data_IF_169802723861
#
_entry.id   IF_169802723861
#
_cell.length_a   1.000
_cell.length_b   1.000
_cell.length_c   1.000
_cell.angle_alpha   90.00
_cell.angle_beta   90.00
_cell.angle_gamma   90.00
#
_symmetry.space_group_name_H-M   'P 1'
#
loop_
_entity.id
_entity.type
_entity.pdbx_description
1 polymer ?
#
# COMPACT_ATOMS: atom_id res chain seq x y z
N UNK A 1 -15.46 -3.86 -11.96
CA UNK A 1 -14.19 -4.09 -11.41
C UNK A 1 -13.98 -3.71 -10.11
N UNK A 2 -13.16 -4.76 -9.32
CA UNK A 2 -12.81 -4.21 -8.22
C UNK A 2 -12.82 -3.53 -7.41
N UNK A 3 -12.61 -2.51 -8.31
CA UNK A 3 -12.29 -0.61 -7.98
C UNK A 3 -13.59 -0.33 -8.04
N UNK A 4 -14.27 -0.17 -9.14
CA UNK A 4 -15.06 0.14 -9.24
C UNK A 4 -16.56 -0.38 -8.38
N UNK A 5 -16.47 -0.99 -7.82
CA UNK A 5 -17.43 -1.87 -7.06
C UNK A 5 -17.09 -1.24 -5.31
N UNK A 6 -15.49 -0.76 -5.12
CA UNK A 6 -15.05 -0.33 -3.97
C UNK A 6 -15.55 1.09 -3.58
N UNK A 7 -15.38 1.80 -4.94
CA UNK A 7 -15.67 3.32 -5.17
C UNK A 7 -17.24 3.44 -4.37
N UNK A 8 -18.01 2.37 -5.46
CA UNK A 8 -19.28 2.51 -4.81
C UNK A 8 -19.92 2.18 -3.55
N UNK A 9 -19.13 1.14 -2.83
CA UNK A 9 -19.30 1.10 -1.37
C UNK A 9 -19.41 2.03 -0.55
N UNK A 10 -17.78 3.10 -1.11
CA UNK A 10 -17.32 4.14 -0.42
C UNK A 10 -18.34 5.35 -0.08
N UNK A 11 -18.84 5.89 -1.28
CA UNK A 11 -19.62 7.07 -1.27
C UNK A 11 -20.98 6.72 -0.61
N UNK A 12 -21.43 5.23 -0.68
CA UNK A 12 -22.69 4.87 0.18
C UNK A 12 -22.27 4.86 1.46
N UNK A 13 -21.21 4.63 2.07
CA UNK A 13 -21.00 4.55 3.55
C UNK A 13 -20.89 5.67 3.69
N UNK A 14 -20.25 7.34 3.00
CA UNK A 14 -20.25 8.67 3.23
C UNK A 14 -21.80 8.97 3.25
N UNK A 15 -22.53 8.99 2.22
CA UNK A 15 -23.75 9.08 2.46
C UNK A 15 -24.74 8.89 3.14
N UNK A 16 -24.42 7.61 4.21
CA UNK A 16 -25.16 6.66 4.95
C UNK A 16 -25.15 7.69 6.46
N UNK A 17 -23.69 7.03 6.72
CA UNK A 17 -22.98 7.24 7.87
C UNK A 17 -22.62 8.31 8.33
N UNK A 18 -21.93 9.59 7.34
CA UNK A 18 -21.25 10.43 7.82
C UNK A 18 -20.03 10.28 8.57
N UNK A 19 -19.08 9.53 8.55
CA UNK A 19 -18.07 9.29 9.40
C UNK A 19 -17.40 10.16 9.45
N UNK A 20 -16.40 10.36 10.41
CA UNK A 20 -14.63 11.21 11.11
C UNK A 20 -13.65 10.33 10.04
N UNK A 21 -14.28 9.73 10.48
CA UNK A 21 -12.69 8.72 9.95
C UNK A 21 -13.23 7.20 9.11
N UNK A 22 -12.98 6.85 8.32
CA UNK A 22 -12.50 5.40 7.67
C UNK A 22 -11.41 4.55 8.00
N UNK A 23 -11.55 3.85 8.34
CA UNK A 23 -10.58 2.31 8.39
C UNK A 23 -10.78 1.37 7.60
N UNK A 24 -10.14 1.42 6.72
CA UNK A 24 -10.08 0.18 5.19
C UNK A 24 -8.73 -1.19 5.76
N UNK A 25 -9.21 -2.16 5.92
CA UNK A 25 -8.66 -3.38 6.02
C UNK A 25 -8.97 -4.16 4.57
N UNK A 26 -7.90 -4.31 3.39
CA UNK A 26 -8.03 -5.02 2.20
C UNK A 26 -7.36 -6.49 2.97
N UNK A 27 -7.81 -7.11 1.66
CA UNK A 27 -7.41 -8.72 2.29
C UNK A 27 -6.01 -8.77 2.15
N UNK A 28 -5.53 -9.50 2.69
CA UNK A 28 -3.80 -9.74 3.23
C UNK A 28 -3.39 -10.39 1.58
N UNK A 29 -3.68 -10.48 0.71
CA UNK A 29 -2.72 -11.05 -0.73
C UNK A 29 -3.08 -10.00 -1.54
N UNK A 30 -3.63 -8.53 -1.36
CA UNK A 30 -3.19 -7.43 -2.40
C UNK A 30 -2.14 -6.69 -2.09
N UNK A 31 -1.89 -5.98 -3.10
CA UNK A 31 -1.40 -4.74 -3.38
C UNK A 31 -1.54 -3.20 -2.49
N UNK A 32 -0.64 -3.07 -1.54
CA UNK A 32 -1.01 -1.86 -1.07
C UNK A 32 -0.99 -0.92 -1.98
N UNK A 33 -0.56 -0.63 -2.83
CA UNK A 33 -0.42 0.30 -4.15
C UNK A 33 -1.61 0.30 -4.69
N UNK A 34 -2.44 -1.03 -5.20
CA UNK A 34 -3.54 -0.81 -5.79
C UNK A 34 -4.79 -0.59 -5.10
N UNK A 35 -4.80 -0.51 -3.95
CA UNK A 35 -5.95 0.04 -2.51
C UNK A 35 -5.68 1.19 -2.91
N UNK A 36 -4.65 2.16 -2.77
CA UNK A 36 -3.99 3.34 -2.50
C UNK A 36 -4.78 4.00 -3.46
N UNK A 37 -4.61 3.30 -4.78
CA UNK A 37 -5.25 3.66 -6.16
C UNK A 37 -6.06 3.75 -6.49
N UNK A 38 -7.11 2.87 -5.69
CA UNK A 38 -8.94 2.75 -5.93
C UNK A 38 -9.01 3.57 -5.12
N UNK A 39 -8.65 4.21 -3.66
CA UNK A 39 -9.23 5.01 -2.71
C UNK A 39 -8.78 6.54 -3.86
N UNK A 40 -7.89 6.70 -4.11
CA UNK A 40 -7.37 8.18 -4.67
C UNK A 40 -8.41 8.49 -6.25
N UNK A 41 -8.88 7.22 -6.72
CA UNK A 41 -10.19 7.00 -7.97
C UNK A 41 -11.37 7.60 -7.05
N UNK A 42 -11.86 7.94 -5.98
CA UNK A 42 -12.88 8.33 -5.71
C UNK A 42 -12.99 9.38 -5.60
N UNK A 43 -13.90 9.89 -6.27
CA UNK A 43 -13.84 12.02 -6.59
C UNK A 43 -14.95 12.09 -5.59
N UNK A 44 -14.72 11.71 -4.03
CA UNK A 44 -15.58 12.56 -2.69
C UNK A 44 -14.78 13.61 -2.34
N UNK A 45 -14.95 14.90 -2.76
CA UNK A 45 -14.56 15.87 -2.37
C UNK A 45 -13.93 16.39 -1.13
N UNK A 46 -14.80 15.62 0.14
CA UNK A 46 -14.89 15.55 1.56
C UNK A 46 -13.75 14.39 1.91
N UNK A 47 -13.48 13.65 1.52
CA UNK A 47 -12.36 12.78 1.94
C UNK A 47 -10.83 12.77 1.88
N UNK A 48 -9.93 12.58 2.64
CA UNK A 48 -8.50 12.93 2.43
C UNK A 48 -8.11 11.65 2.73
N UNK A 49 -7.08 11.15 2.20
CA UNK A 49 -5.84 10.62 2.86
C UNK A 49 -5.05 10.58 3.99
N UNK A 50 -5.60 9.83 5.16
CA UNK A 50 -4.77 10.44 6.20
C UNK A 50 -3.47 9.39 6.60
N UNK A 51 -3.40 8.12 6.28
CA UNK A 51 -2.22 7.07 6.33
C UNK A 51 -1.84 5.85 5.38
N UNK A 52 -1.47 5.09 5.11
CA UNK A 52 -1.21 3.99 5.11
C UNK A 52 -0.14 2.75 5.51
N UNK A 53 -1.11 2.35 6.58
CA UNK A 53 -0.30 1.42 7.69
C UNK A 53 -0.46 -0.07 7.34
N UNK A 54 0.65 -0.08 7.01
CA UNK A 54 1.42 -1.88 6.78
C UNK A 54 1.37 -2.81 8.63
N UNK A 55 0.84 -3.79 9.14
CA UNK A 55 0.79 -4.56 9.97
C UNK A 55 1.73 -5.96 9.56
N UNK A 56 2.97 -6.35 10.40
CA UNK A 56 4.05 -6.88 10.00
C UNK A 56 4.69 -7.53 12.00
N UNK A 57 4.28 -8.95 11.15
CA UNK A 57 4.17 -9.98 12.21
C UNK A 57 5.46 -10.17 12.50
N UNK A 58 6.22 -9.36 13.53
CA UNK A 58 7.71 -9.33 13.65
C UNK A 58 8.39 -11.28 13.72
N UNK A 59 7.90 -12.26 14.16
CA UNK A 59 8.24 -13.73 14.37
C UNK A 59 8.38 -13.98 13.14
N UNK A 60 7.39 -13.69 11.95
CA UNK A 60 7.28 -14.34 10.48
C UNK A 60 8.22 -13.67 9.52
N UNK A 61 8.41 -12.10 9.71
CA UNK A 61 8.87 -11.33 8.64
C UNK A 61 9.83 -11.83 7.88
N UNK A 62 10.89 -12.53 8.25
CA UNK A 62 11.72 -13.56 7.44
C UNK A 62 11.08 -14.43 6.50
N UNK A 63 10.35 -15.07 6.98
CA UNK A 63 9.45 -16.37 6.12
C UNK A 63 8.51 -15.39 5.51
N UNK A 64 7.82 -14.40 5.54
CA UNK A 64 6.97 -13.91 4.86
C UNK A 64 7.78 -13.25 3.69
N UNK A 65 8.69 -12.56 4.20
CA UNK A 65 9.45 -12.15 3.28
C UNK A 65 10.24 -12.67 1.69
N UNK A 66 10.38 -14.38 2.49
CA UNK A 66 10.99 -15.50 1.70
C UNK A 66 10.12 -15.90 0.78
N UNK A 67 8.71 -16.17 0.97
CA UNK A 67 7.59 -16.90 0.79
C UNK A 67 6.77 -15.68 -0.07
N UNK A 68 6.50 -14.84 -0.12
CA UNK A 68 5.68 -14.21 -0.89
C UNK A 68 6.24 -12.90 -1.04
N UNK A 69 7.62 -12.56 -1.36
CA UNK A 69 8.67 -11.40 -1.86
C UNK A 69 8.16 -10.04 -2.27
N UNK A 70 7.06 -10.19 -3.54
CA UNK A 70 6.31 -9.31 -4.52
C UNK A 70 5.40 -8.52 -3.57
N UNK A 71 4.20 -9.39 -2.76
CA UNK A 71 3.39 -8.72 -2.11
C UNK A 71 3.74 -8.21 -0.46
N UNK A 72 4.76 -8.66 -0.07
CA UNK A 72 5.54 -8.42 1.14
C UNK A 72 5.99 -7.47 0.59
N UNK A 73 6.96 -7.16 -0.25
CA UNK A 73 8.07 -5.67 0.13
C UNK A 73 7.28 -5.00 -0.80
N UNK A 74 6.05 -5.23 -1.75
CA UNK A 74 5.05 -4.07 -1.85
C UNK A 74 4.48 -3.40 -1.02
N UNK A 75 3.76 -3.82 0.05
CA UNK A 75 3.11 -4.04 1.61
C UNK A 75 3.87 -2.68 2.27
N UNK A 76 5.09 -2.94 2.49
CA UNK A 76 6.56 -2.59 2.70
C UNK A 76 6.71 -1.31 2.07
N UNK A 77 6.74 -1.11 1.21
CA UNK A 77 7.55 0.04 0.52
C UNK A 77 6.59 1.11 0.39
N UNK A 78 5.07 0.74 0.25
CA UNK A 78 4.43 2.06 0.38
C UNK A 78 3.78 2.22 0.96
N UNK A 79 4.36 1.78 2.71
CA UNK A 79 3.33 2.10 3.66
C UNK A 79 4.12 3.07 4.19
N UNK A 80 3.62 4.24 4.66
CA UNK A 80 3.52 5.59 5.72
C UNK A 80 3.90 5.43 7.28
N UNK A 81 3.36 3.95 7.53
CA UNK A 81 3.49 3.51 8.72
C UNK A 81 3.94 2.18 9.24
N UNK A 82 4.77 1.54 9.69
CA UNK A 82 5.13 0.27 9.84
C UNK A 82 4.45 -0.37 11.34
N UNK A 83 3.77 -0.92 11.67
CA UNK A 83 3.68 -1.28 13.17
C UNK A 83 4.17 -2.80 13.10
N UNK A 84 4.70 -3.19 14.18
CA UNK A 84 5.20 -4.79 14.36
C UNK A 84 3.92 -5.24 15.64
N UNK A 85 3.70 -6.29 15.25
CA UNK A 85 3.03 -7.28 16.00
C UNK A 85 3.56 -8.71 15.87
N UNK A 86 3.46 -9.28 17.42
CA UNK A 86 4.25 -10.04 18.09
C UNK A 86 5.51 -10.23 18.77
N UNK A 87 5.50 -8.90 19.17
CA UNK A 87 7.01 -8.23 19.46
C UNK A 87 6.95 -9.07 20.97
N UNK A 88 6.28 -9.00 21.65
CA UNK A 88 6.20 -9.29 22.96
C UNK A 88 7.05 -10.94 23.28
N UNK A 89 7.92 -11.13 24.16
CA UNK A 89 9.24 -12.11 24.14
C UNK A 89 9.68 -11.90 23.00
N UNK A 90 10.21 -11.73 22.11
CA UNK A 90 10.60 -11.36 21.11
C UNK A 90 12.32 -11.43 21.72
N UNK A 91 13.68 -11.44 21.42
CA UNK A 91 15.14 -11.27 21.23
C UNK A 91 14.94 -9.73 20.50
N UNK A 92 15.73 -8.80 21.42
CA UNK A 92 15.76 -7.84 20.57
C UNK A 92 17.19 -7.76 19.28
N UNK A 93 17.77 -8.88 19.45
CA UNK A 93 18.60 -9.06 17.87
C UNK A 93 17.38 -9.92 17.02
N UNK A 94 16.73 -9.94 16.95
CA UNK A 94 15.21 -10.55 16.26
C UNK A 94 14.25 -9.34 15.90
N UNK A 95 14.26 -8.80 16.84
CA UNK A 95 13.78 -7.44 16.52
C UNK A 95 14.42 -6.37 15.96
N UNK A 96 15.51 -6.16 15.80
CA UNK A 96 16.76 -5.66 15.05
C UNK A 96 17.33 -5.97 13.68
N UNK A 97 16.94 -7.62 13.23
CA UNK A 97 16.79 -7.71 12.18
C UNK A 97 15.43 -8.20 11.41
N UNK A 98 13.99 -8.05 11.88
CA UNK A 98 12.93 -7.32 11.44
C UNK A 98 13.07 -6.04 11.12
N UNK A 99 13.38 -5.18 12.02
CA UNK A 99 13.66 -3.61 11.43
C UNK A 99 14.22 -3.83 10.66
N UNK A 100 15.77 -4.24 10.40
CA UNK A 100 16.91 -3.54 9.20
C UNK A 100 15.89 -4.68 7.79
N UNK A 101 15.40 -5.36 8.19
CA UNK A 101 14.83 -6.45 6.77
C UNK A 101 13.24 -5.04 6.74
N UNK A 102 12.92 -4.58 7.49
CA UNK A 102 11.91 -3.83 6.55
C UNK A 102 12.50 -2.27 6.16
N UNK A 103 13.57 -1.84 6.29
CA UNK A 103 14.62 -0.66 6.24
C UNK A 103 15.17 -0.72 5.09
N UNK A 104 15.50 -2.28 4.44
CA UNK A 104 16.02 -2.45 3.28
C UNK A 104 14.51 -2.12 1.75
N UNK A 105 13.32 -2.10 2.57
CA UNK A 105 12.13 -1.99 1.65
C UNK A 105 11.65 -0.06 1.57
N UNK A 106 11.53 0.13 2.80
CA UNK A 106 11.04 1.34 3.46
C UNK A 106 12.42 2.01 4.18
N UNK A 107 12.76 3.31 3.92
CA UNK A 107 13.79 4.06 4.69
C UNK A 107 13.30 4.94 5.75
N UNK A 108 12.14 5.58 5.23
CA UNK A 108 11.19 6.80 5.88
C UNK A 108 10.16 6.58 6.88
N UNK A 109 9.69 5.84 6.47
CA UNK A 109 8.80 5.28 7.39
C UNK A 109 8.76 4.95 8.80
N UNK A 110 7.74 5.78 9.80
CA UNK A 110 8.27 5.31 11.19
C UNK A 110 7.62 3.88 11.67
N UNK A 111 8.73 2.76 12.10
CA UNK A 111 8.17 1.69 12.49
C UNK A 111 8.14 1.66 14.61
N UNK A 112 6.78 1.23 14.30
CA UNK A 112 5.86 0.91 15.92
C UNK A 112 6.56 -0.16 16.15
N UNK A 113 7.76 -0.21 17.41
CA UNK A 113 8.27 -1.38 17.84
C UNK A 113 7.85 -1.82 18.83
N UNK A 114 7.26 -1.27 19.77
CA UNK A 114 6.45 -1.43 21.21
C UNK A 114 5.46 -2.38 21.06
N UNK A 115 5.39 -3.13 21.97
CA UNK A 115 4.24 -4.14 22.67
C UNK A 115 2.90 -3.46 22.29
N UNK A 116 1.69 -4.02 21.98
CA UNK A 116 0.54 -3.27 21.95
C UNK A 116 -0.03 -2.73 23.02
N UNK A 117 0.41 -4.02 23.84
CA UNK A 117 -0.20 -3.71 25.79
C UNK A 117 0.24 -2.21 26.15
N UNK A 118 1.58 -2.09 25.66
CA UNK A 118 2.24 -0.73 25.85
C UNK A 118 1.78 0.59 25.00
N UNK A 119 0.69 0.32 24.36
CA UNK A 119 0.33 1.52 23.52
C UNK A 119 -0.69 2.20 23.71
N UNK A 120 -1.11 3.27 23.58
CA UNK A 120 -2.41 4.01 23.51
C UNK A 120 -3.04 4.29 21.80
N UNK A 121 -4.29 3.93 22.01
CA UNK A 121 -4.65 4.50 20.98
C UNK A 121 -4.39 6.06 20.76
N UNK A 122 -4.24 7.35 20.91
CA UNK A 122 -3.21 8.60 20.87
C UNK A 122 -2.11 7.92 20.12
N UNK A 123 -1.25 7.26 20.54
CA UNK A 123 0.18 6.99 20.30
C UNK A 123 0.15 6.34 18.48
N UNK A 124 -0.49 5.27 18.46
CA UNK A 124 -1.13 4.58 17.33
C UNK A 124 -1.37 5.52 15.98
N UNK A 125 -2.76 6.32 16.29
CA UNK A 125 -3.42 7.35 15.76
C UNK A 125 -2.49 8.49 15.22
N UNK A 126 -1.25 9.10 16.21
CA UNK A 126 -0.39 9.88 15.63
C UNK A 126 0.95 8.86 14.97
N UNK A 127 1.36 7.72 15.08
CA UNK A 127 2.61 7.26 14.40
C UNK A 127 1.76 7.19 12.99
N UNK A 128 0.60 6.42 12.79
CA UNK A 128 -0.26 5.92 11.66
C UNK A 128 -0.74 7.84 10.69
N UNK A 129 -0.68 9.03 11.29
CA UNK A 129 -0.95 9.85 10.38
C UNK A 129 0.40 10.85 10.40
N UNK A 130 1.81 10.66 10.49
CA UNK A 130 2.49 11.33 9.80
C UNK A 130 2.62 12.04 8.58
N UNK A 131 2.35 12.92 8.14
CA UNK A 131 2.22 13.34 7.18
C UNK A 131 3.34 13.66 6.31
N UNK A 132 4.37 14.12 6.66
CA UNK A 132 5.63 13.93 5.55
C UNK A 132 5.99 12.93 5.29
N UNK A 133 5.72 11.29 6.16
CA UNK A 133 5.86 9.91 5.17
C UNK A 133 4.81 10.04 4.13
N UNK A 134 3.37 10.29 4.35
CA UNK A 134 2.42 9.76 3.43
C UNK A 134 2.10 11.12 2.11
N UNK A 135 3.36 12.03 2.00
CA UNK A 135 3.06 13.25 1.00
C UNK A 135 3.88 11.91 -0.07
N UNK A 136 5.26 11.68 0.84
CA UNK A 136 6.81 11.41 0.16
C UNK A 136 5.77 10.28 -0.84
N UNK A 137 5.23 9.04 -0.02
CA UNK A 137 4.86 7.97 -0.46
C UNK A 137 3.25 7.78 -1.57
N UNK A 138 2.56 8.91 -1.57
CA UNK A 138 2.14 9.01 -1.80
C UNK A 138 2.76 9.76 -3.43
N UNK A 139 3.41 10.70 -3.33
CA UNK A 139 4.41 11.50 -4.73
C UNK A 139 4.77 10.46 -5.27
N UNK A 140 5.49 9.11 -4.77
CA UNK A 140 6.71 8.36 -5.38
C UNK A 140 5.85 7.05 -6.03
N UNK A 141 4.57 6.77 -5.62
CA UNK A 141 3.19 6.07 -5.99
C UNK A 141 2.59 6.68 -7.60
N UNK A 142 2.26 7.86 -7.74
CA UNK A 142 2.07 8.98 -8.54
C UNK A 142 3.02 8.73 -9.68
N UNK A 143 4.15 8.72 -9.25
CA UNK A 143 5.22 8.95 -9.98
C UNK A 143 5.71 7.53 -11.21
N UNK A 144 5.09 6.16 -10.47
CA UNK A 144 5.28 4.90 -10.16
C UNK A 144 4.33 4.68 -11.92
N UNK A 145 2.85 5.26 -11.52
CA UNK A 145 1.78 5.03 -12.27
C UNK A 145 2.31 5.34 -13.67
N UNK A 146 2.62 7.03 -13.48
CA UNK A 146 2.66 7.51 -14.79
C UNK A 146 3.85 7.11 -16.03
N UNK A 147 4.48 6.10 -15.12
CA UNK A 147 5.68 5.74 -16.17
C UNK A 147 4.82 4.31 -16.43
N UNK A 148 4.25 3.65 -15.89
CA UNK A 148 3.34 2.78 -16.29
C UNK A 148 2.18 2.70 -17.81
N UNK A 149 2.20 4.43 -17.74
CA UNK A 149 1.16 4.30 -18.84
C UNK A 149 1.85 4.37 -19.92
N UNK A 150 2.73 5.00 -19.60
CA UNK A 150 3.67 5.50 -21.41
C UNK A 150 4.22 4.02 -21.79
N UNK A 151 4.19 3.00 -21.28
CA UNK A 151 4.84 1.70 -22.31
C UNK A 151 4.13 0.83 -22.75
N UNK A 152 2.42 1.07 -22.84
CA UNK A 152 1.36 0.65 -23.37
C UNK A 152 0.98 1.15 -24.96
N UNK A 153 1.97 1.81 -25.85
CA UNK A 153 1.74 2.62 -26.76
C UNK A 153 2.27 2.24 -27.64
N UNK A 154 3.13 1.38 -28.10
CA UNK A 154 3.65 0.93 -28.97
C UNK A 154 3.80 -0.15 -29.80
N UNK A 155 2.99 -1.05 -30.56
CA UNK A 155 3.20 -1.58 -31.98
C UNK A 155 1.86 -2.07 -32.54
N UNK A 156 1.33 -0.85 -33.35
CA UNK A 156 0.30 -1.78 -34.31
C UNK A 156 1.27 -1.60 -35.52
N UNK A 157 2.18 -2.67 -36.01
CA UNK A 157 2.66 -2.89 -37.72
C UNK A 157 1.36 -3.30 -38.42
N UNK A 158 1.25 -2.20 -39.24
CA UNK A 158 0.20 -2.25 -40.59
C UNK A 158 1.26 -3.36 -41.73
N UNK A 159 0.73 -4.61 -41.42
CA UNK A 159 1.16 -4.98 -42.60
C UNK A 159 0.00 -5.41 -43.89
N UNK A 160 0.42 -4.43 -44.60
CA UNK A 160 -0.23 -4.15 -46.24
C UNK A 160 0.08 -5.68 -46.97
N UNK A 161 -0.43 -6.40 -47.18
CA UNK A 161 -0.24 -7.89 -47.82
C UNK A 161 -0.83 -7.40 -49.35
N UNK A 162 -0.01 -6.79 -50.32
CA UNK A 162 -0.09 -6.87 -51.95
C UNK A 162 -0.72 -8.24 -51.87
N UNK A 163 -1.50 -8.64 -52.53
CA UNK A 163 -1.82 -9.71 -53.81
C UNK A 163 -1.90 -9.25 -55.27
N UNK A 164 -0.96 -9.59 -55.41
CA UNK A 164 -0.40 -9.78 -57.19
C UNK A 164 -0.93 -10.78 -57.80
N UNK A 165 -2.26 -10.49 -58.89
CA UNK A 165 -2.96 -11.45 -59.68
C UNK A 165 -1.94 -11.48 -61.19
N UNK A 166 -1.84 -12.62 -61.08
CA UNK A 166 -1.07 -12.65 -62.18
C UNK A 166 -1.88 -14.22 -62.92
N UNK A 167 -2.35 -13.86 -64.71
CA UNK A 167 -3.37 -14.70 -65.58
C UNK A 167 -3.02 -16.47 -65.28
#
# INVERSE_FOLDING_TARGET
SLVGDFGKALEKVLEQYHPDRILIEPSGVGKLSDVIRAVQNIHAHDVELDGFTTVVDAKKCKMYQKNFGEFFNNQITYASCLILSHTAGLSQDKLDDCVRRLRTCNEKAPIVTTDWDQLTGKQLVEAMTQKNTLDDELQELLAEAAEHDHHHHHDHDDHEHEHEHDE
#
